data_IF_098003016970
#
_entry.id   IF_098003016970
#
_cell.length_a   1.000
_cell.length_b   1.000
_cell.length_c   1.000
_cell.angle_alpha   90.00
_cell.angle_beta   90.00
_cell.angle_gamma   90.00
#
_symmetry.space_group_name_H-M   'P 1'
#
loop_
_entity.id
_entity.type
_entity.pdbx_description
1 polymer ?
#
# COMPACT_ATOMS: atom_id res chain seq x y z
N UNK A 1 -6.39 -15.37 22.95
CA UNK A 1 -5.98 -15.75 21.93
C UNK A 1 -6.56 -16.58 21.18
N UNK A 2 -6.73 -16.63 19.97
CA UNK A 2 -7.65 -17.25 19.13
C UNK A 2 -6.92 -18.89 18.77
N UNK A 3 -5.26 -18.51 18.61
CA UNK A 3 -4.51 -19.36 18.19
C UNK A 3 -4.06 -19.64 16.80
N UNK A 4 -4.74 -18.66 16.17
CA UNK A 4 -4.60 -18.80 14.24
C UNK A 4 -3.80 -17.67 13.60
N UNK A 5 -3.49 -18.25 13.08
CA UNK A 5 -2.60 -16.46 11.98
C UNK A 5 -3.34 -15.63 11.72
N UNK A 6 -3.32 -14.54 11.95
CA UNK A 6 -4.57 -13.59 11.47
C UNK A 6 -3.96 -13.17 10.20
N UNK A 7 -5.12 -12.56 9.00
CA UNK A 7 -4.45 -12.17 7.82
C UNK A 7 -4.76 -10.70 7.82
N UNK A 8 -3.51 -9.35 8.05
CA UNK A 8 -3.14 -8.32 8.17
C UNK A 8 -3.08 -7.62 6.87
N UNK A 9 -4.30 -6.60 6.24
CA UNK A 9 -4.38 -6.17 5.27
C UNK A 9 -4.04 -4.41 5.02
N UNK A 10 -2.70 -4.09 4.29
CA UNK A 10 -2.66 -2.82 4.25
C UNK A 10 -2.86 -2.50 2.54
N UNK A 11 -3.15 -1.31 2.61
CA UNK A 11 -3.77 -0.74 1.16
C UNK A 11 -2.71 0.33 0.71
N UNK A 12 -2.59 0.45 -0.47
CA UNK A 12 -1.42 1.27 -0.89
C UNK A 12 -2.02 1.87 -1.75
N UNK A 13 -2.31 3.34 -2.37
CA UNK A 13 -2.50 3.79 -3.58
C UNK A 13 -1.75 4.16 -4.22
N UNK A 14 -0.99 3.87 -5.44
CA UNK A 14 -0.22 4.09 -6.90
C UNK A 14 0.10 5.35 -7.06
N UNK A 15 -0.50 6.64 -6.02
CA UNK A 15 -0.18 8.09 -6.18
C UNK A 15 1.19 8.43 -6.54
N UNK A 16 2.03 7.33 -6.62
CA UNK A 16 3.40 8.35 -6.87
C UNK A 16 4.00 7.06 -7.27
N UNK A 17 5.07 6.98 -8.33
CA UNK A 17 6.09 5.93 -8.19
C UNK A 17 6.92 5.13 -7.13
N UNK A 18 7.10 5.90 -5.87
CA UNK A 18 7.80 5.17 -5.35
C UNK A 18 7.27 5.35 -3.78
N UNK A 19 7.44 4.44 -3.12
CA UNK A 19 7.41 4.20 -1.39
C UNK A 19 8.50 5.18 -0.77
N UNK A 20 8.60 5.92 -0.07
CA UNK A 20 9.13 6.99 0.58
C UNK A 20 9.35 7.23 2.14
N UNK A 21 10.17 7.18 2.78
CA UNK A 21 10.62 7.17 4.14
C UNK A 21 9.61 6.81 4.94
N UNK A 22 8.25 7.84 5.12
CA UNK A 22 6.92 8.51 5.11
C UNK A 22 6.50 6.56 5.60
N UNK A 23 6.60 5.93 4.93
CA UNK A 23 6.09 3.94 4.97
C UNK A 23 6.86 3.17 5.65
N UNK A 24 8.15 3.87 6.02
CA UNK A 24 8.84 2.75 6.79
C UNK A 24 8.49 2.32 7.95
N UNK A 25 7.09 2.88 9.02
CA UNK A 25 6.35 2.92 9.82
C UNK A 25 5.64 1.57 9.79
N UNK A 26 5.00 1.58 8.81
CA UNK A 26 4.03 0.98 8.52
C UNK A 26 4.63 -0.15 7.94
N UNK A 27 5.85 -0.42 7.35
CA UNK A 27 6.08 -1.51 6.44
C UNK A 27 6.70 -2.65 7.57
N UNK A 28 7.25 -1.81 8.83
CA UNK A 28 8.51 -2.32 9.63
C UNK A 28 7.14 -3.08 10.69
N UNK A 29 5.95 -2.44 10.70
CA UNK A 29 4.48 -2.57 11.69
C UNK A 29 4.13 -4.24 11.28
N UNK A 30 3.99 -4.45 9.69
CA UNK A 30 3.69 -5.48 8.87
C UNK A 30 5.02 -6.63 8.76
N UNK A 31 5.85 -6.30 8.98
CA UNK A 31 7.20 -7.00 9.40
C UNK A 31 6.88 -7.84 10.71
N UNK A 32 6.76 -7.10 11.51
CA UNK A 32 6.29 -7.77 12.86
C UNK A 32 5.16 -8.41 13.14
N UNK A 33 4.07 -8.49 11.95
CA UNK A 33 3.38 -9.36 12.32
C UNK A 33 3.79 -10.15 11.30
N UNK A 34 4.68 -10.62 10.59
CA UNK A 34 5.05 -11.53 9.82
C UNK A 34 5.80 -12.44 10.67
N UNK A 35 6.57 -11.56 11.22
CA UNK A 35 7.43 -12.31 12.01
C UNK A 35 7.07 -13.08 13.95
N UNK A 36 5.68 -12.66 14.09
CA UNK A 36 4.93 -13.37 14.91
C UNK A 36 3.76 -14.35 14.18
N UNK A 37 4.49 -14.76 12.99
CA UNK A 37 3.28 -15.89 12.49
C UNK A 37 2.01 -15.11 11.74
N UNK A 38 1.82 -14.17 11.48
CA UNK A 38 0.53 -13.88 10.49
C UNK A 38 1.24 -13.73 9.25
N UNK A 39 -0.42 -13.48 8.17
CA UNK A 39 -0.47 -13.52 6.85
C UNK A 39 -0.68 -11.89 7.01
N UNK A 40 0.44 -11.42 6.17
CA UNK A 40 0.27 -9.92 5.66
C UNK A 40 -0.27 -9.95 3.99
N UNK A 41 -1.10 -9.32 3.54
CA UNK A 41 -1.43 -9.06 2.52
C UNK A 41 -1.70 -7.97 2.66
N UNK A 42 -0.49 -7.38 1.30
CA UNK A 42 -0.65 -6.11 0.33
C UNK A 42 -1.20 -5.55 -0.33
N UNK A 43 -2.53 -4.95 -0.53
CA UNK A 43 -3.08 -4.38 -1.28
C UNK A 43 -2.79 -3.43 -1.78
N UNK A 44 -2.73 -3.53 -3.19
CA UNK A 44 -2.71 -2.23 -4.41
C UNK A 44 -3.90 -1.55 -4.53
N UNK A 45 -4.04 -0.35 -4.55
CA UNK A 45 -5.71 0.46 -5.15
C UNK A 45 -5.35 0.83 -6.46
N UNK A 46 -5.26 -0.03 -6.99
CA UNK A 46 -5.29 0.93 -8.60
C UNK A 46 -6.73 1.66 -9.05
N UNK A 47 -7.68 0.92 -8.29
CA UNK A 47 -9.44 1.50 -8.88
C UNK A 47 -9.63 2.47 -7.79
N UNK A 48 -8.68 2.71 -6.76
CA UNK A 48 -9.41 3.61 -5.24
C UNK A 48 -8.25 4.73 -5.93
N UNK A 49 -6.88 4.69 -6.59
CA UNK A 49 -6.13 5.57 -6.73
C UNK A 49 -6.55 6.33 -7.82
N UNK A 50 -7.66 5.83 -8.86
CA UNK A 50 -8.90 6.40 -9.90
C UNK A 50 -9.70 7.22 -9.30
N UNK A 51 -10.18 7.24 -8.20
CA UNK A 51 -10.96 8.11 -7.71
C UNK A 51 -10.69 8.55 -6.85
N UNK A 52 -9.60 8.51 -6.23
CA UNK A 52 -8.58 9.61 -4.95
C UNK A 52 -9.15 9.61 -3.62
N UNK A 53 -8.10 9.25 -2.73
CA UNK A 53 -8.42 9.41 -1.64
C UNK A 53 -9.14 10.59 -1.14
N UNK A 54 -9.93 11.53 -0.36
CA UNK A 54 -10.02 12.43 0.00
C UNK A 54 -9.36 12.73 1.42
N UNK A 55 -8.99 11.91 2.03
CA UNK A 55 -8.26 12.27 3.46
C UNK A 55 -7.02 13.06 3.46
N UNK A 56 -7.44 14.03 4.23
CA UNK A 56 -6.54 15.03 4.48
C UNK A 56 -5.82 15.77 3.56
N UNK A 57 -5.86 16.64 2.25
CA UNK A 57 -5.82 17.46 1.63
C UNK A 57 -6.57 18.25 0.71
N UNK A 58 -6.32 19.45 0.83
CA UNK A 58 -7.70 20.62 0.55
C UNK A 58 -7.39 20.76 -0.72
N UNK A 59 -6.64 20.09 -1.76
CA UNK A 59 -7.13 20.17 -3.17
C UNK A 59 -7.04 19.10 -3.64
N UNK A 60 -7.66 18.65 -4.58
CA UNK A 60 -7.67 17.29 -5.81
C UNK A 60 -6.81 17.30 -6.41
N UNK A 61 -6.62 16.39 -6.45
CA UNK A 61 -5.07 15.53 -6.83
C UNK A 61 -5.52 15.49 -8.22
N UNK A 62 -4.84 15.61 -9.73
CA UNK A 62 -4.86 15.45 -11.12
C UNK A 62 -5.55 13.80 -10.93
N UNK A 63 -6.33 13.25 -11.64
CA UNK A 63 -6.39 11.61 -11.71
C UNK A 63 -5.64 11.30 -12.46
N UNK A 64 -4.85 10.00 -12.01
CA UNK A 64 -3.93 9.00 -12.63
C UNK A 64 -4.48 8.86 -13.77
N UNK A 65 -4.09 8.11 -15.21
CA UNK A 65 -4.23 7.21 -16.02
C UNK A 65 -3.98 6.02 -15.77
N UNK A 66 -5.28 4.78 -15.86
CA UNK A 66 -5.09 3.43 -15.87
C UNK A 66 -3.43 2.99 -16.22
N UNK A 67 -2.82 3.52 -17.17
CA UNK A 67 -1.52 2.99 -17.93
C UNK A 67 -0.64 3.66 -16.51
N UNK A 68 -0.92 4.73 -16.16
CA UNK A 68 0.39 5.38 -15.01
C UNK A 68 0.09 4.56 -13.41
N UNK A 69 -1.34 4.14 -13.12
CA UNK A 69 -1.62 3.51 -11.59
C UNK A 69 -1.01 2.19 -11.87
N UNK A 70 -1.13 1.47 -13.50
CA UNK A 70 -0.52 0.00 -13.14
C UNK A 70 1.21 -0.01 -13.35
N UNK A 71 1.86 1.14 -14.25
CA UNK A 71 3.23 1.06 -13.90
C UNK A 71 3.80 1.62 -12.31
N UNK A 72 2.89 2.35 -11.74
CA UNK A 72 3.28 2.78 -10.65
C UNK A 72 3.16 1.75 -9.50
N UNK A 73 2.38 0.90 -9.53
CA UNK A 73 2.13 -0.84 -9.02
C UNK A 73 2.99 -1.28 -8.95
N UNK A 74 3.93 -1.85 -10.16
CA UNK A 74 4.98 -2.62 -10.80
C UNK A 74 6.21 -2.05 -9.78
N UNK A 75 6.23 -0.92 -9.69
CA UNK A 75 7.29 -0.55 -8.97
C UNK A 75 7.39 -0.22 -7.23
N UNK A 76 6.10 -0.36 -6.80
CA UNK A 76 5.45 -0.57 -5.62
C UNK A 76 5.67 -1.91 -5.50
N UNK A 77 5.57 -3.50 -6.02
CA UNK A 77 5.78 -4.45 -5.61
C UNK A 77 7.23 -4.92 -5.14
N UNK A 78 7.84 -4.16 -6.47
CA UNK A 78 9.07 -3.94 -6.39
C UNK A 78 10.00 -3.64 -4.80
N UNK A 79 9.76 -2.63 -4.50
CA UNK A 79 10.18 -2.33 -3.61
C UNK A 79 9.26 -2.66 -2.19
N UNK A 80 8.50 -3.62 -2.05
CA UNK A 80 8.08 -4.09 -1.07
C UNK A 80 8.56 -4.96 -0.72
N UNK A 81 9.36 -6.06 -1.72
CA UNK A 81 9.85 -7.20 -1.82
C UNK A 81 10.75 -7.58 -1.57
N UNK A 82 11.71 -6.39 -1.57
CA UNK A 82 13.63 -6.34 -0.90
C UNK A 82 13.45 -6.25 0.07
#
# INVERSE_FOLDING_TARGET
KEGRPLRVKAGFDPTAPDLHLGHTVLINKLRQFQDLGHEVIFLIGDFTGMIGDPTGKSATRPPLTEDQVRDNAITYKEQVFK
#
